data_IF_754512633959
#
_entry.id   IF_754512633959
#
_cell.length_a   1.000
_cell.length_b   1.000
_cell.length_c   1.000
_cell.angle_alpha   90.00
_cell.angle_beta   90.00
_cell.angle_gamma   90.00
#
_symmetry.space_group_name_H-M   'P 1'
#
loop_
_entity.id
_entity.type
_entity.pdbx_description
1 polymer ?
#
# COMPACT_ATOMS: atom_id res chain seq x y z
N UNK A 1 25.08 28.30 37.32
CA UNK A 1 24.14 27.35 36.80
C UNK A 1 22.96 27.52 37.52
N UNK A 2 22.26 27.99 36.50
CA UNK A 2 20.41 28.17 36.56
C UNK A 2 19.48 26.76 36.10
N UNK A 3 19.61 25.67 37.36
CA UNK A 3 18.86 24.66 37.03
C UNK A 3 17.66 24.53 35.98
N UNK A 4 16.89 23.72 35.41
CA UNK A 4 16.47 23.51 34.46
C UNK A 4 14.99 22.96 35.02
N UNK A 5 13.43 24.35 35.51
CA UNK A 5 13.00 23.85 36.53
C UNK A 5 11.86 23.29 35.34
N UNK A 6 11.89 21.85 35.54
CA UNK A 6 10.61 21.28 34.65
C UNK A 6 9.42 21.33 35.14
N UNK A 7 9.29 21.77 36.08
CA UNK A 7 7.58 22.25 36.74
C UNK A 7 7.17 23.30 36.57
N UNK A 8 7.76 24.39 35.95
CA UNK A 8 7.86 25.82 35.40
C UNK A 8 6.89 25.80 33.75
N UNK A 9 8.40 24.79 32.98
CA UNK A 9 7.81 24.42 31.88
C UNK A 9 6.79 23.52 31.73
N UNK A 10 6.20 22.75 32.16
CA UNK A 10 5.26 21.95 32.62
C UNK A 10 4.24 22.50 33.01
N UNK A 11 3.80 23.57 33.47
CA UNK A 11 3.11 24.54 33.73
C UNK A 11 2.81 25.76 32.72
N UNK A 12 3.47 26.19 32.09
CA UNK A 12 3.31 27.05 31.10
C UNK A 12 2.61 26.39 29.55
N UNK A 13 3.29 25.19 29.38
CA UNK A 13 2.88 24.25 28.19
C UNK A 13 1.29 23.69 28.35
N UNK A 14 1.08 23.34 29.66
CA UNK A 14 -0.35 23.15 30.10
C UNK A 14 -1.02 24.39 29.99
N UNK A 15 -0.86 25.60 30.17
CA UNK A 15 -1.66 26.61 29.78
C UNK A 15 -1.45 27.33 28.38
N UNK A 16 -0.71 27.33 27.50
CA UNK A 16 -0.52 27.25 26.39
C UNK A 16 -1.74 26.35 25.67
N UNK A 17 -1.64 25.09 25.95
CA UNK A 17 -2.53 23.86 25.58
C UNK A 17 -3.80 24.38 26.03
N UNK A 18 -4.21 24.47 26.65
CA UNK A 18 -5.52 25.18 26.93
C UNK A 18 -6.14 26.22 26.31
N UNK A 19 -5.02 27.91 26.05
CA UNK A 19 -5.33 28.56 25.28
C UNK A 19 -5.81 27.98 23.78
N UNK A 20 -4.79 26.94 23.30
CA UNK A 20 -4.63 27.02 21.88
C UNK A 20 -6.39 26.09 21.80
N UNK A 21 -6.09 25.14 22.49
CA UNK A 21 -7.63 24.33 22.24
C UNK A 21 -9.14 25.27 22.74
N UNK A 22 -9.29 26.16 23.09
CA UNK A 22 -10.52 27.70 23.83
C UNK A 22 -10.37 28.11 22.10
N UNK A 23 -9.09 28.66 21.85
CA UNK A 23 -8.86 29.42 20.38
C UNK A 23 -9.18 28.57 18.97
N UNK A 24 -9.27 27.21 19.12
CA UNK A 24 -9.73 26.26 18.33
C UNK A 24 -11.04 25.65 18.24
N UNK A 25 -11.61 25.55 19.66
CA UNK A 25 -13.16 25.86 19.35
C UNK A 25 -13.87 27.17 19.10
N UNK A 26 -13.37 28.18 19.32
CA UNK A 26 -13.86 29.60 19.03
C UNK A 26 -14.09 29.38 17.54
N UNK A 27 -12.57 29.18 17.13
CA UNK A 27 -12.44 29.90 15.41
C UNK A 27 -13.28 28.30 14.87
N UNK A 28 -13.26 27.17 15.01
CA UNK A 28 -13.54 26.36 14.00
C UNK A 28 -14.63 25.27 14.60
N UNK A 29 -15.90 25.11 15.47
CA UNK A 29 -16.76 24.93 16.19
C UNK A 29 -17.10 23.90 15.15
N UNK A 30 -17.29 23.91 13.84
CA UNK A 30 -17.56 22.91 13.06
C UNK A 30 -16.67 21.43 13.36
N UNK A 31 -15.25 22.06 12.97
CA UNK A 31 -14.38 20.85 13.23
C UNK A 31 -14.32 20.51 14.22
N UNK A 32 -14.54 21.01 15.57
CA UNK A 32 -14.56 20.49 17.14
C UNK A 32 -15.95 19.57 17.49
N UNK A 33 -16.79 19.69 16.63
CA UNK A 33 -17.78 18.58 16.66
C UNK A 33 -17.53 17.21 15.52
N UNK A 34 -17.39 17.51 14.74
CA UNK A 34 -17.02 16.91 13.44
C UNK A 34 -15.86 15.53 14.25
N UNK A 35 -14.97 16.20 14.69
CA UNK A 35 -14.03 15.64 15.84
C UNK A 35 -14.25 14.83 16.37
N UNK A 36 -14.98 14.97 17.40
CA UNK A 36 -15.46 14.81 18.42
C UNK A 36 -16.71 13.50 18.21
N UNK A 37 -17.34 14.13 16.89
CA UNK A 37 -18.08 12.43 16.48
C UNK A 37 -17.31 11.21 15.99
N UNK A 38 -16.53 11.43 15.26
CA UNK A 38 -15.35 10.20 14.86
C UNK A 38 -15.08 9.84 15.80
N UNK A 39 -14.76 9.95 17.38
CA UNK A 39 -14.39 9.71 18.74
C UNK A 39 -12.71 10.35 18.81
N UNK A 40 -12.19 11.54 17.86
CA UNK A 40 -10.73 11.88 17.73
C UNK A 40 -11.19 13.25 18.35
N UNK A 41 -11.46 13.56 19.32
CA UNK A 41 -11.69 14.58 20.55
C UNK A 41 -9.82 15.34 19.90
N UNK A 42 -10.01 17.00 19.90
CA UNK A 42 -8.59 17.56 19.68
C UNK A 42 -7.15 17.06 20.63
N UNK A 43 -8.04 16.52 22.29
CA UNK A 43 -7.21 16.32 23.35
C UNK A 43 -6.56 14.88 23.17
N UNK A 44 -7.05 14.11 22.37
CA UNK A 44 -6.07 13.04 21.94
C UNK A 44 -5.37 12.88 20.47
N UNK A 45 -5.61 14.11 19.76
CA UNK A 45 -4.66 14.05 18.37
C UNK A 45 -3.10 14.23 19.29
N UNK A 46 -3.15 14.86 20.56
CA UNK A 46 -1.79 14.90 21.22
C UNK A 46 -1.16 13.65 21.79
N UNK A 47 -1.82 12.82 22.10
CA UNK A 47 -1.09 11.78 22.73
C UNK A 47 -1.44 10.65 21.19
N UNK A 48 -2.49 10.66 19.48
CA UNK A 48 -1.96 9.82 18.77
C UNK A 48 -0.51 10.47 18.29
N UNK A 49 -0.20 11.86 18.27
CA UNK A 49 1.05 12.80 18.18
C UNK A 49 1.98 12.07 19.41
N UNK A 50 1.63 12.14 20.26
CA UNK A 50 2.92 11.43 20.92
C UNK A 50 3.72 9.63 20.66
N UNK A 51 1.97 8.62 20.15
CA UNK A 51 3.12 7.81 19.49
C UNK A 51 3.93 8.05 17.67
N UNK A 52 3.10 9.02 17.18
CA UNK A 52 3.25 9.56 16.18
C UNK A 52 5.71 9.94 16.15
N UNK A 53 5.78 10.68 17.34
CA UNK A 53 6.82 11.36 17.41
C UNK A 53 7.64 10.65 18.38
N UNK A 54 6.91 9.11 18.78
CA UNK A 54 8.09 8.64 19.59
C UNK A 54 8.63 7.44 18.66
N UNK A 55 8.10 7.14 18.04
CA UNK A 55 8.73 6.53 16.44
C UNK A 55 10.09 7.19 16.09
N UNK A 56 9.27 8.58 15.73
CA UNK A 56 10.90 9.48 15.16
C UNK A 56 11.84 9.96 15.97
N UNK A 57 11.90 9.97 17.94
CA UNK A 57 12.71 10.38 18.20
C UNK A 57 13.35 8.91 18.51
N UNK A 58 12.86 7.79 18.31
CA UNK A 58 14.37 7.00 18.03
C UNK A 58 15.48 7.09 17.24
N UNK A 59 14.74 7.72 16.08
CA UNK A 59 15.45 8.11 15.03
C UNK A 59 16.63 8.88 15.27
N UNK A 60 15.86 10.17 15.95
CA UNK A 60 16.82 10.95 16.47
C UNK A 60 17.84 11.37 17.53
N UNK A 61 17.56 9.85 18.56
CA UNK A 61 18.39 10.07 19.49
C UNK A 61 19.93 9.23 18.91
N UNK A 62 19.85 8.42 18.18
CA UNK A 62 21.21 7.68 17.78
C UNK A 62 21.93 8.91 16.93
N UNK A 63 21.09 10.06 15.89
CA UNK A 63 21.83 11.22 15.53
C UNK A 63 22.81 12.24 16.30
N UNK A 64 22.58 11.96 17.62
CA UNK A 64 23.02 13.05 18.84
C UNK A 64 24.33 12.33 19.42
N UNK A 65 24.56 11.05 19.38
CA UNK A 65 25.91 10.64 19.90
C UNK A 65 26.86 10.74 18.82
N UNK A 66 27.12 11.18 17.34
CA UNK A 66 28.28 11.12 16.90
C UNK A 66 28.89 12.24 17.15
N UNK A 67 30.28 12.49 17.53
CA UNK A 67 30.59 13.53 17.51
C UNK A 67 31.51 14.22 16.36
N UNK A 68 31.15 15.45 16.29
CA UNK A 68 31.33 16.38 15.40
C UNK A 68 32.20 16.09 14.43
N UNK A 69 31.60 15.99 12.53
CA UNK A 69 32.19 17.02 11.86
C UNK A 69 31.59 17.86 11.14
N UNK A 70 31.73 19.01 10.93
CA UNK A 70 30.95 19.94 10.89
C UNK A 70 31.69 20.12 8.74
N UNK A 71 30.77 19.55 8.09
CA UNK A 71 30.61 20.29 6.69
C UNK A 71 29.05 20.93 6.24
N UNK A 72 29.45 21.98 6.14
CA UNK A 72 28.21 23.03 5.55
C UNK A 72 28.02 22.16 4.22
N UNK A 73 27.05 21.47 4.06
CA UNK A 73 25.66 21.34 2.95
C UNK A 73 24.53 21.60 3.74
N UNK A 74 23.73 22.45 3.42
CA UNK A 74 22.38 22.67 3.59
C UNK A 74 21.84 22.07 2.66
N UNK A 75 21.59 20.57 2.73
CA UNK A 75 20.67 20.10 1.35
C UNK A 75 19.71 20.45 2.01
N UNK A 76 18.83 21.07 1.21
CA UNK A 76 17.61 20.45 1.41
C UNK A 76 17.22 19.35 0.84
N UNK A 77 16.50 19.03 1.97
CA UNK A 77 15.56 17.34 1.95
C UNK A 77 14.88 17.94 0.32
N UNK A 78 15.14 17.68 -0.63
CA UNK A 78 13.79 17.67 -2.13
C UNK A 78 13.06 16.64 -1.68
N UNK A 79 11.77 16.88 -1.29
CA UNK A 79 10.73 16.11 -1.31
C UNK A 79 10.53 15.95 -2.57
N UNK A 80 10.28 14.69 -3.31
CA UNK A 80 10.16 14.67 -4.62
C UNK A 80 8.67 14.65 -4.59
N UNK A 81 8.25 15.59 -5.87
CA UNK A 81 6.63 15.40 -5.84
C UNK A 81 6.21 14.15 -6.54
N UNK A 82 4.90 13.77 -6.67
CA UNK A 82 4.06 12.62 -6.95
C UNK A 82 4.87 11.91 -8.40
N UNK A 83 4.61 13.19 -9.15
CA UNK A 83 4.79 13.22 -10.76
C UNK A 83 6.73 12.78 -11.01
N UNK A 84 7.27 13.32 -9.84
CA UNK A 84 8.85 12.88 -10.29
C UNK A 84 9.52 11.92 -9.60
N UNK A 85 8.77 11.47 -8.58
CA UNK A 85 8.81 9.65 -8.33
C UNK A 85 8.20 8.74 -9.25
N UNK A 86 7.35 9.12 -9.87
CA UNK A 86 6.77 8.12 -11.30
C UNK A 86 7.57 8.41 -12.18
N UNK A 87 8.19 9.74 -12.83
CA UNK A 87 9.21 9.48 -13.57
C UNK A 87 10.80 8.86 -13.85
N UNK A 88 10.71 8.85 -12.19
CA UNK A 88 12.27 8.10 -11.75
C UNK A 88 11.72 6.72 -11.70
N UNK A 89 10.73 6.39 -11.29
CA UNK A 89 10.35 4.89 -11.39
C UNK A 89 10.56 4.51 -12.56
N UNK A 90 9.65 4.88 -13.74
CA UNK A 90 9.23 4.40 -15.04
C UNK A 90 11.06 4.49 -15.54
N UNK A 91 11.69 5.46 -15.56
CA UNK A 91 13.12 5.82 -16.11
C UNK A 91 14.05 4.28 -15.47
N UNK A 92 14.19 4.03 -14.32
CA UNK A 92 15.02 2.59 -13.43
C UNK A 92 13.74 1.41 -14.26
N UNK A 93 13.12 1.36 -13.99
CA UNK A 93 12.12 -0.01 -14.05
C UNK A 93 12.47 0.29 -15.84
N UNK A 94 12.55 0.79 -16.50
CA UNK A 94 12.73 0.82 -18.22
C UNK A 94 14.18 0.28 -18.55
N UNK A 95 15.40 0.21 -17.78
CA UNK A 95 16.74 0.02 -17.43
C UNK A 95 17.17 -1.60 -16.86
N UNK A 96 16.02 -1.60 -16.04
CA UNK A 96 15.90 -3.16 -15.20
C UNK A 96 15.02 -4.13 -15.71
N UNK A 97 13.70 -4.02 -16.46
CA UNK A 97 12.82 -5.04 -17.33
C UNK A 97 13.39 -5.27 -18.53
N UNK A 98 13.42 -6.67 -19.04
CA UNK A 98 13.16 -6.86 -19.98
C UNK A 98 12.34 -6.13 -20.93
N UNK A 99 12.97 -5.93 -22.46
CA UNK A 99 11.70 -5.02 -23.36
C UNK A 99 10.74 -5.83 -23.69
N UNK A 100 10.13 -6.89 -23.54
CA UNK A 100 9.36 -8.45 -23.39
C UNK A 100 9.06 -9.06 -22.10
N UNK A 101 8.00 -9.03 -21.85
CA UNK A 101 7.38 -9.79 -20.98
C UNK A 101 8.00 -11.03 -20.97
N UNK A 102 9.20 -11.47 -20.03
CA UNK A 102 9.43 -13.22 -19.34
C UNK A 102 9.71 -12.82 -17.75
N UNK A 103 10.19 -14.34 -17.59
CA UNK A 103 11.00 -14.41 -15.95
C UNK A 103 11.56 -13.65 -15.88
N UNK A 104 12.31 -12.65 -15.06
CA UNK A 104 12.97 -12.27 -14.36
C UNK A 104 14.05 -13.18 -13.16
N UNK A 105 14.92 -12.92 -13.68
CA UNK A 105 16.13 -13.14 -13.00
C UNK A 105 15.85 -13.14 -11.45
N UNK A 106 16.60 -13.89 -10.61
CA UNK A 106 17.33 -13.32 -9.15
C UNK A 106 17.29 -12.49 -8.65
N UNK A 107 18.30 -12.06 -9.69
CA UNK A 107 19.17 -10.66 -9.43
C UNK A 107 18.23 -9.27 -9.74
N UNK A 108 17.69 -9.89 -10.86
CA UNK A 108 16.57 -8.55 -11.40
C UNK A 108 15.53 -8.20 -10.00
N UNK A 109 14.89 -9.23 -9.78
CA UNK A 109 14.18 -9.41 -8.59
C UNK A 109 14.67 -8.90 -6.98
N UNK A 110 15.74 -9.41 -7.04
CA UNK A 110 16.45 -8.42 -5.77
C UNK A 110 16.66 -7.13 -6.15
N UNK A 111 16.81 -6.58 -7.27
CA UNK A 111 17.28 -5.45 -7.62
C UNK A 111 16.22 -4.68 -7.48
N UNK A 112 15.04 -4.73 -7.67
CA UNK A 112 13.85 -4.34 -8.11
C UNK A 112 12.85 -3.97 -6.39
N UNK A 113 13.17 -5.27 -6.25
CA UNK A 113 13.05 -5.32 -4.65
C UNK A 113 13.78 -4.05 -3.40
N UNK A 114 14.82 -4.07 -3.53
CA UNK A 114 15.64 -2.85 -3.13
C UNK A 114 15.42 -1.57 -3.84
N UNK A 115 15.19 -1.32 -5.34
CA UNK A 115 14.20 -0.38 -5.78
C UNK A 115 13.18 0.45 -5.18
N UNK A 116 12.23 -0.51 -4.57
CA UNK A 116 10.61 -0.34 -4.26
C UNK A 116 11.20 -0.17 -2.89
N UNK A 117 11.77 -0.81 -2.24
CA UNK A 117 12.16 0.09 -0.70
C UNK A 117 12.83 1.30 -0.39
N UNK A 118 13.95 1.42 -2.02
CA UNK A 118 14.06 2.86 -1.64
C UNK A 118 13.26 4.54 -2.13
N UNK A 119 12.11 3.38 -2.87
CA UNK A 119 11.37 4.88 -3.72
C UNK A 119 10.15 4.57 -2.19
N UNK A 120 9.46 3.79 -2.59
CA UNK A 120 8.24 3.71 -1.66
C UNK A 120 8.65 3.32 0.21
N UNK A 121 9.35 3.09 0.17
CA UNK A 121 9.47 2.44 2.07
C UNK A 121 9.16 1.43 2.21
N UNK A 122 8.44 0.25 1.36
CA UNK A 122 7.70 -0.62 1.55
C UNK A 122 9.06 -2.40 1.25
N UNK A 123 8.87 -3.37 1.86
CA UNK A 123 9.51 -4.62 1.77
C UNK A 123 8.64 -5.01 0.82
N UNK A 124 8.90 -5.22 -0.28
CA UNK A 124 8.51 -5.77 -1.64
C UNK A 124 9.44 -7.23 -1.96
N UNK A 125 8.87 -8.22 -2.07
CA UNK A 125 9.79 -9.40 -2.23
C UNK A 125 9.19 -10.13 -3.42
N UNK A 126 10.12 -11.09 -4.25
CA UNK A 126 9.62 -11.64 -5.71
C UNK A 126 9.24 -13.18 -4.67
N UNK A 127 9.75 -13.34 -3.22
CA UNK A 127 9.74 -14.41 -2.56
C UNK A 127 9.40 -13.95 -1.26
N UNK A 128 8.03 -15.05 -0.83
CA UNK A 128 8.25 -14.92 0.60
C UNK A 128 7.76 -15.66 1.48
N UNK A 129 8.00 -16.08 2.66
CA UNK A 129 8.25 -17.11 3.44
C UNK A 129 8.20 -18.91 2.87
N UNK A 130 9.32 -18.84 1.61
CA UNK A 130 9.55 -19.73 0.60
C UNK A 130 8.41 -19.59 -0.08
N UNK A 131 7.63 -19.33 -0.11
CA UNK A 131 6.35 -18.99 -1.43
C UNK A 131 6.71 -17.82 -2.71
N UNK A 132 6.65 -18.31 -3.67
CA UNK A 132 7.03 -17.32 -5.12
C UNK A 132 6.16 -17.94 -5.87
N UNK A 133 5.70 -16.40 -6.44
CA UNK A 133 4.84 -16.56 -7.92
C UNK A 133 5.21 -17.20 -9.03
N UNK A 134 4.68 -17.73 -9.71
CA UNK A 134 5.06 -18.30 -11.27
C UNK A 134 6.03 -16.87 -12.14
N UNK A 135 5.41 -16.01 -12.21
CA UNK A 135 6.00 -14.89 -12.76
C UNK A 135 5.98 -13.67 -11.78
N UNK A 136 7.26 -12.73 -11.68
CA UNK A 136 7.20 -11.28 -11.05
C UNK A 136 6.96 -9.86 -12.11
N UNK A 137 7.14 -10.77 -13.34
CA UNK A 137 6.66 -9.69 -14.49
C UNK A 137 5.98 -10.17 -15.15
N UNK A 138 4.83 -9.60 -15.86
CA UNK A 138 3.69 -10.45 -16.62
C UNK A 138 2.80 -9.60 -16.97
N UNK A 139 1.79 -9.97 -17.47
CA UNK A 139 0.42 -9.56 -18.56
C UNK A 139 -0.94 -9.22 -17.23
N UNK A 140 -1.02 -8.41 -16.69
CA UNK A 140 -2.11 -7.89 -16.15
C UNK A 140 -3.33 -7.81 -17.19
N UNK A 141 -4.83 -8.15 -17.05
CA UNK A 141 -6.15 -8.01 -17.16
C UNK A 141 -6.82 -7.40 -16.61
N UNK A 142 -8.11 -6.87 -17.33
CA UNK A 142 -9.30 -6.61 -16.04
C UNK A 142 -10.08 -7.43 -15.84
N UNK A 143 -10.24 -7.58 -14.75
CA UNK A 143 -11.16 -9.07 -14.12
C UNK A 143 -12.60 -7.95 -13.64
N UNK A 144 -13.59 -8.41 -13.19
CA UNK A 144 -14.70 -7.78 -13.20
C UNK A 144 -14.83 -7.96 -11.57
N UNK A 145 -15.60 -7.15 -10.73
CA UNK A 145 -16.13 -7.30 -8.97
C UNK A 145 -16.07 -8.92 -8.71
N UNK A 146 -15.35 -8.85 -7.80
CA UNK A 146 -15.96 -10.45 -6.71
C UNK A 146 -17.37 -9.99 -6.14
N UNK A 147 -18.26 -11.10 -5.70
CA UNK A 147 -19.17 -11.21 -5.09
C UNK A 147 -18.65 -11.18 -3.08
N UNK A 148 -19.04 -10.28 -2.63
CA UNK A 148 -18.45 -10.01 -1.12
C UNK A 148 -19.26 -10.82 -0.28
N UNK A 149 -20.23 -11.25 -0.77
CA UNK A 149 -21.12 -11.92 0.20
C UNK A 149 -22.72 -12.63 -0.65
N UNK A 150 -23.60 -13.75 0.08
CA UNK A 150 -24.38 -14.11 -0.78
C UNK A 150 -25.61 -13.02 -1.23
N UNK A 151 -25.85 -12.85 -2.43
CA UNK A 151 -26.66 -11.51 -2.84
C UNK A 151 -25.95 -10.06 -2.92
N UNK A 152 -24.66 -10.08 -2.82
CA UNK A 152 -24.14 -9.31 -2.92
C UNK A 152 -24.21 -8.69 -4.72
N UNK A 153 -24.62 -7.54 -5.16
CA UNK A 153 -25.28 -7.23 -6.00
C UNK A 153 -24.13 -5.66 -6.87
N UNK A 154 -23.48 -5.65 -8.08
CA UNK A 154 -22.90 -5.20 -8.60
C UNK A 154 -22.91 -3.21 -8.06
N UNK A 155 -24.54 -2.90 -8.14
CA UNK A 155 -25.13 -1.56 -7.59
C UNK A 155 -24.85 -1.60 -5.52
N UNK A 156 -23.95 -2.51 -5.42
CA UNK A 156 -23.62 -2.20 -3.89
C UNK A 156 -22.22 -1.78 -3.88
N UNK A 157 -21.44 -1.90 -5.06
CA UNK A 157 -19.73 -1.30 -5.33
C UNK A 157 -19.88 -0.20 -5.45
N UNK A 158 -18.68 0.74 -4.78
CA UNK A 158 -18.84 2.45 -4.80
C UNK A 158 -18.78 2.75 -5.95
N UNK A 159 -17.79 1.80 -6.96
CA UNK A 159 -16.89 2.97 -8.11
C UNK A 159 -17.13 1.64 -9.34
N UNK A 160 -16.87 1.99 -10.48
CA UNK A 160 -17.02 1.09 -11.73
C UNK A 160 -17.15 0.13 -11.74
N UNK A 161 -18.97 -0.05 -11.48
CA UNK A 161 -19.85 -0.49 -11.72
C UNK A 161 -20.08 -1.48 -13.49
N UNK A 162 -19.85 -0.51 -14.43
CA UNK A 162 -19.72 -0.82 -15.44
C UNK A 162 -19.20 -1.99 -15.86
N UNK A 163 -18.17 -2.70 -14.99
CA UNK A 163 -17.29 -3.86 -15.43
C UNK A 163 -18.10 -5.07 -14.66
N UNK A 164 -19.38 -4.80 -14.06
CA UNK A 164 -20.01 -6.01 -13.67
C UNK A 164 -19.45 -6.56 -12.26
N UNK A 165 -20.16 -7.93 -12.42
CA UNK A 165 -20.12 -8.36 -10.58
C UNK A 165 -19.96 -10.05 -11.63
N UNK A 166 -18.76 -10.99 -11.09
CA UNK A 166 -18.72 -12.24 -11.66
C UNK A 166 -19.58 -13.03 -11.07
N UNK A 167 -20.41 -14.18 -12.01
CA UNK A 167 -21.28 -14.86 -11.71
C UNK A 167 -20.62 -15.96 -10.82
N UNK A 168 -19.47 -16.05 -10.86
CA UNK A 168 -18.36 -17.16 -9.91
C UNK A 168 -18.15 -16.38 -8.42
N UNK A 169 -17.59 -17.21 -7.83
CA UNK A 169 -17.40 -16.41 -6.22
C UNK A 169 -15.90 -16.72 -6.21
N UNK A 170 -15.32 -16.32 -7.00
CA UNK A 170 -13.76 -16.61 -7.24
C UNK A 170 -13.19 -17.81 -6.67
N UNK A 171 -11.96 -17.87 -6.49
CA UNK A 171 -11.19 -19.52 -5.94
C UNK A 171 -11.15 -19.21 -4.54
N UNK A 172 -11.26 -18.60 -3.78
CA UNK A 172 -11.51 -18.24 -2.10
C UNK A 172 -13.03 -18.29 -1.64
N UNK A 173 -13.80 -18.17 -2.38
CA UNK A 173 -15.74 -18.01 -2.67
C UNK A 173 -15.70 -16.47 -1.92
N UNK A 174 -16.72 -16.56 -0.84
CA UNK A 174 -17.30 -15.04 -0.62
C UNK A 174 -16.23 -14.93 0.46
N UNK A 175 -16.11 -13.22 0.36
CA UNK A 175 -15.16 -12.92 1.71
C UNK A 175 -15.84 -12.86 2.88
N UNK A 176 -17.48 -12.83 3.13
CA UNK A 176 -17.55 -13.37 4.49
C UNK A 176 -19.31 -14.08 4.22
N UNK A 177 -19.77 -14.17 5.22
CA UNK A 177 -21.09 -15.63 4.68
C UNK A 177 -22.79 -14.56 4.46
N UNK A 178 -22.42 -13.31 4.90
CA UNK A 178 -23.17 -12.87 4.87
C UNK A 178 -23.23 -11.09 4.90
N UNK A 179 -24.15 -10.05 4.52
CA UNK A 179 -24.07 -8.58 4.50
C UNK A 179 -23.27 -8.08 5.81
N UNK A 180 -24.29 -8.24 6.39
CA UNK A 180 -24.19 -7.62 8.12
C UNK A 180 -22.62 -8.22 8.62
N UNK A 181 -21.62 -8.82 8.23
CA UNK A 181 -20.14 -9.98 8.80
C UNK A 181 -19.43 -8.55 7.57
N UNK A 182 -20.15 -7.97 6.85
CA UNK A 182 -18.98 -7.10 5.77
C UNK A 182 -18.61 -6.08 6.55
N UNK A 183 -17.19 -5.63 6.59
CA UNK A 183 -16.54 -4.51 7.30
C UNK A 183 -15.59 -3.97 5.97
N UNK A 184 -15.46 -2.40 6.28
CA UNK A 184 -14.49 -1.85 5.47
C UNK A 184 -13.38 -2.22 5.14
N UNK A 185 -12.78 -3.41 5.76
CA UNK A 185 -11.51 -3.56 5.28
C UNK A 185 -11.67 -4.84 4.06
N UNK A 186 -12.88 -5.69 4.18
CA UNK A 186 -13.29 -6.47 3.42
C UNK A 186 -13.76 -6.05 1.81
N UNK A 187 -14.07 -4.50 2.38
CA UNK A 187 -14.79 -3.97 1.16
C UNK A 187 -13.06 -3.47 0.34
N UNK A 188 -12.48 -2.64 1.03
CA UNK A 188 -11.17 -2.45 0.15
C UNK A 188 -10.45 -3.66 -0.50
N UNK A 189 -10.13 -4.97 0.47
CA UNK A 189 -9.73 -5.81 0.00
C UNK A 189 -10.62 -6.65 -1.35
N UNK A 190 -11.41 -6.35 -1.38
CA UNK A 190 -12.21 -6.70 -2.98
C UNK A 190 -11.91 -5.32 -4.27
N UNK A 191 -12.18 -4.48 -3.37
CA UNK A 191 -11.40 -2.90 -4.13
C UNK A 191 -10.28 -3.10 -4.94
N UNK A 192 -9.24 -3.92 -4.24
CA UNK A 192 -7.99 -3.81 -4.40
C UNK A 192 -7.31 -5.05 -4.77
N UNK A 193 -8.18 -6.02 -4.92
CA UNK A 193 -7.31 -7.45 -5.31
C UNK A 193 -6.66 -7.43 -7.11
N UNK A 194 -6.12 -8.60 -6.72
CA UNK A 194 -5.29 -8.78 -7.65
C UNK A 194 -5.85 -10.80 -7.95
N UNK A 195 -5.96 -10.79 -9.44
CA UNK A 195 -6.01 -12.47 -9.66
C UNK A 195 -4.39 -13.13 -9.83
N UNK A 196 -4.02 -14.10 -9.23
CA UNK A 196 -2.71 -14.60 -9.90
C UNK A 196 -2.76 -16.55 -9.93
N UNK A 197 -2.04 -16.57 -10.66
CA UNK A 197 -1.90 -18.29 -11.42
C UNK A 197 -1.42 -19.36 -10.54
N UNK A 198 -2.17 -19.28 -8.87
CA UNK A 198 -1.93 -20.38 -7.82
C UNK A 198 -2.07 -21.40 -8.26
N UNK A 199 -3.30 -22.20 -9.34
CA UNK A 199 -3.61 -22.96 -9.98
C UNK A 199 -2.18 -23.95 -10.81
N UNK A 200 -1.13 -23.34 -11.00
CA UNK A 200 -0.05 -23.19 -12.01
C UNK A 200 1.40 -23.46 -11.04
N UNK A 201 0.86 -23.57 -9.60
CA UNK A 201 2.29 -23.45 -8.65
C UNK A 201 2.78 -24.88 -8.83
N UNK A 202 4.26 -25.15 -9.11
CA UNK A 202 4.79 -26.60 -9.29
C UNK A 202 4.38 -27.22 -8.18
N UNK A 203 4.23 -27.02 -6.80
CA UNK A 203 3.53 -27.93 -5.73
C UNK A 203 1.89 -27.55 -5.26
N UNK A 204 1.35 -26.86 -5.98
CA UNK A 204 -0.18 -26.88 -5.98
C UNK A 204 -0.89 -28.19 -5.44
N UNK A 205 -0.83 -29.26 -6.71
CA UNK A 205 -1.28 -30.11 -6.06
C UNK A 205 -1.10 -31.17 -4.87
N UNK A 206 0.21 -30.52 -3.89
CA UNK A 206 0.10 -31.35 -2.60
C UNK A 206 0.59 -30.12 -1.79
N UNK A 207 0.10 -29.15 -2.03
CA UNK A 207 -0.23 -28.26 -0.64
C UNK A 207 -1.25 -27.10 -0.88
N UNK A 208 -1.75 -27.77 -1.81
CA UNK A 208 -3.08 -26.89 -2.24
C UNK A 208 -3.70 -26.04 -0.74
N UNK A 209 -4.56 -26.77 0.14
CA UNK A 209 -4.45 -25.85 1.26
C UNK A 209 -3.33 -25.08 1.81
N UNK A 210 -2.51 -25.43 2.12
CA UNK A 210 -1.50 -24.55 2.79
C UNK A 210 -1.32 -23.15 2.01
N UNK A 211 -0.72 -23.63 0.29
CA UNK A 211 -0.52 -22.51 -0.08
C UNK A 211 -2.12 -21.72 -0.74
N UNK A 212 -3.51 -22.46 -0.79
CA UNK A 212 -4.16 -21.08 -0.75
C UNK A 212 -4.59 -20.72 -0.17
N UNK A 213 -4.41 -20.90 1.47
CA UNK A 213 -4.66 -20.32 3.02
C UNK A 213 -3.37 -19.05 2.73
N UNK A 214 -2.15 -19.42 2.24
CA UNK A 214 -0.86 -18.70 2.29
C UNK A 214 -1.22 -17.20 1.29
N UNK A 215 -1.86 -17.74 0.39
CA UNK A 215 -1.67 -16.96 -0.71
C UNK A 215 -2.94 -15.79 -0.42
N UNK A 216 -4.34 -16.23 0.04
CA UNK A 216 -5.53 -15.80 0.17
C UNK A 216 -5.45 -14.32 1.03
N UNK A 217 -5.65 -13.20 0.26
CA UNK A 217 -5.17 -11.82 1.07
C UNK A 217 -4.12 -11.47 1.15
N UNK A 218 -2.64 -12.40 0.89
CA UNK A 218 -1.48 -11.95 0.94
C UNK A 218 -1.61 -10.23 0.03
N UNK A 219 -1.01 -9.48 1.23
CA UNK A 219 -0.88 -8.14 0.13
C UNK A 219 0.63 -8.39 -0.88
N UNK A 220 0.14 -7.50 -2.07
CA UNK A 220 1.20 -7.54 -3.09
C UNK A 220 1.75 -5.78 -3.51
N UNK A 221 2.29 -5.64 -4.02
CA UNK A 221 2.98 -4.45 -4.46
C UNK A 221 2.76 -4.78 -6.52
N UNK A 222 1.99 -3.78 -7.00
CA UNK A 222 1.40 -4.04 -8.35
C UNK A 222 2.17 -2.68 -8.99
N UNK A 223 2.93 -2.22 -9.49
CA UNK A 223 3.77 -1.61 -10.19
C UNK A 223 3.74 -1.60 -11.55
N UNK A 224 2.95 -0.92 -12.47
CA UNK A 224 2.81 -0.30 -14.08
C UNK A 224 3.83 0.33 -14.01
N UNK A 225 4.99 -0.36 -15.15
CA UNK A 225 6.48 0.43 -15.74
C UNK A 225 6.15 1.36 -16.98
N UNK A 226 5.18 1.66 -17.82
CA UNK A 226 4.28 2.43 -18.14
C UNK A 226 3.92 3.65 -17.62
N UNK A 227 3.27 3.57 -17.08
CA UNK A 227 2.50 4.48 -16.12
C UNK A 227 3.49 5.06 -15.19
N UNK A 228 4.46 4.43 -14.18
CA UNK A 228 4.91 4.43 -13.40
C UNK A 228 4.32 4.69 -12.06
N UNK A 229 2.90 4.19 -12.09
CA UNK A 229 2.04 4.04 -11.25
C UNK A 229 2.20 2.69 -10.01
N UNK A 230 2.01 3.16 -9.08
CA UNK A 230 2.17 1.50 -8.05
C UNK A 230 0.99 1.92 -6.83
N UNK A 231 0.38 0.66 -6.93
CA UNK A 231 -0.71 0.20 -6.32
C UNK A 231 -0.57 -0.83 -4.96
N UNK A 232 -0.81 -1.23 -3.70
CA UNK A 232 -1.08 -2.37 -2.86
C UNK A 232 -2.30 -2.79 -2.89
N UNK A 233 -1.85 -4.27 -3.51
CA UNK A 233 -3.33 -5.47 -3.39
C UNK A 233 -3.34 -6.09 -2.57
N UNK A 234 -4.73 -7.02 -2.97
CA UNK A 234 -4.25 -7.89 -2.29
C UNK A 234 -4.70 -9.48 -3.15
N UNK A 235 -4.09 -10.59 -2.81
CA UNK A 235 -4.45 -11.72 -3.41
C UNK A 235 -6.03 -12.36 -3.37
N UNK A 236 -6.94 -11.80 -4.17
CA UNK A 236 -8.07 -12.50 -3.79
C UNK A 236 -9.17 -13.32 -4.39
N UNK A 237 -7.98 -13.69 -5.90
CA UNK A 237 -9.13 -14.73 -6.69
C UNK A 237 -7.35 -15.12 -7.27
N UNK A 238 -7.56 -16.67 -8.29
CA UNK A 238 -6.90 -17.03 -8.66
C UNK A 238 -7.06 -17.60 -10.19
N UNK A 239 -6.09 -17.02 -10.98
CA UNK A 239 -5.90 -16.95 -12.36
C UNK A 239 -5.42 -15.66 -12.95
N UNK A 240 -5.59 -15.46 -14.00
CA UNK A 240 -6.14 -15.89 -15.35
C UNK A 240 -5.86 -17.48 -15.44
N UNK A 241 -6.74 -17.95 -16.34
CA UNK A 241 -5.74 -18.80 -17.19
C UNK A 241 -4.93 -19.26 -18.06
N UNK A 242 -3.29 -19.93 -18.09
CA UNK A 242 -2.47 -19.73 -18.69
C UNK A 242 -3.19 -19.73 -20.69
N UNK A 243 -4.19 -19.92 -20.85
CA UNK A 243 -4.32 -19.65 -22.76
C UNK A 243 -4.92 -18.15 -22.60
N UNK A 244 -5.01 -17.58 -21.96
CA UNK A 244 -5.20 -15.85 -22.11
C UNK A 244 -3.86 -15.37 -22.25
N UNK A 245 -2.99 -15.89 -21.87
CA UNK A 245 -1.73 -14.82 -22.29
C UNK A 245 -1.64 -14.11 -21.22
N UNK A 246 -2.05 -14.05 -19.98
CA UNK A 246 -1.77 -12.97 -19.10
C UNK A 246 -1.72 -14.14 -17.88
N UNK A 247 -1.11 -13.44 -16.93
CA UNK A 247 -0.12 -13.74 -15.57
C UNK A 247 -1.13 -13.54 -14.51
N UNK A 248 -1.55 -12.09 -15.06
CA UNK A 248 -2.32 -11.89 -13.58
C UNK A 248 -3.52 -11.16 -14.33
N UNK A 249 -4.32 -11.10 -12.98
CA UNK A 249 -6.10 -9.89 -12.95
C UNK A 249 -5.77 -8.93 -12.10
N UNK A 250 -6.68 -7.77 -12.30
CA UNK A 250 -6.39 -6.67 -11.65
C UNK A 250 -8.17 -6.39 -11.58
N UNK A 251 -8.67 -6.15 -10.21
CA UNK A 251 -9.87 -5.23 -10.20
C UNK A 251 -10.38 -4.48 -11.47
N UNK A 252 -11.17 -3.91 -11.63
CA UNK A 252 -11.89 -2.83 -11.65
C UNK A 252 -11.03 -1.29 -11.10
N UNK A 253 -10.64 -1.41 -9.80
CA UNK A 253 -10.13 -0.18 -9.23
C UNK A 253 -8.71 -0.45 -9.84
N UNK A 254 -7.89 -1.51 -9.58
CA UNK A 254 -6.61 -1.35 -9.66
C UNK A 254 -6.11 -1.02 -11.40
N UNK A 255 -6.90 -1.72 -12.08
CA UNK A 255 -6.92 -1.74 -13.59
C UNK A 255 -6.87 -0.57 -13.93
N UNK A 256 -8.32 0.40 -13.61
CA UNK A 256 -8.04 2.17 -13.86
C UNK A 256 -6.98 2.92 -13.23
N UNK A 257 -6.76 2.88 -11.99
CA UNK A 257 -5.67 3.14 -11.37
C UNK A 257 -4.59 3.18 -12.25
N UNK A 258 -4.54 1.65 -12.86
CA UNK A 258 -2.85 1.31 -13.24
C UNK A 258 -2.55 2.02 -14.46
N UNK A 259 -3.89 2.63 -15.43
CA UNK A 259 -3.82 2.82 -16.54
C UNK A 259 -3.51 1.48 -17.54
N UNK A 260 -3.98 0.43 -16.52
CA UNK A 260 -3.15 -0.28 -17.82
C UNK A 260 -4.37 -1.07 -18.87
N UNK A 261 -5.24 -0.09 -19.34
CA UNK A 261 -6.39 -0.27 -20.66
C UNK A 261 -5.74 0.31 -21.79
N UNK A 262 -5.13 -0.83 -22.65
CA UNK A 262 -4.18 -0.08 -23.78
C UNK A 262 -5.38 -0.86 -25.08
N UNK A 263 -6.45 -0.44 -25.10
CA UNK A 263 -7.44 -1.25 -26.05
C UNK A 263 -7.64 -2.98 -25.80
N UNK A 264 -6.57 -3.48 -25.37
CA UNK A 264 -6.24 -4.94 -26.07
C UNK A 264 -7.04 -5.86 -24.35
N UNK A 265 -7.30 -4.73 -23.37
CA UNK A 265 -7.16 -5.04 -22.17
C UNK A 265 -6.32 -6.14 -21.18
N UNK A 266 -4.74 -4.99 -21.55
CA UNK A 266 -3.75 -6.17 -21.04
C UNK A 266 -2.71 -5.26 -20.95
N UNK A 267 -1.96 -5.10 -19.63
CA UNK A 267 -0.82 -4.04 -19.25
C UNK A 267 0.07 -5.09 -18.84
N UNK A 268 1.69 -4.89 -19.20
CA UNK A 268 2.57 -5.07 -18.41
C UNK A 268 2.66 -4.67 -16.80
N UNK A 269 3.33 -5.42 -15.94
CA UNK A 269 2.89 -4.92 -14.66
C UNK A 269 4.18 -5.41 -14.01
N UNK A 270 4.76 -5.93 -13.04
CA UNK A 270 5.77 -6.23 -11.87
C UNK A 270 4.97 -6.34 -10.72
N UNK A 271 4.56 -7.76 -10.16
CA UNK A 271 3.96 -7.60 -8.96
C UNK A 271 4.62 -8.40 -7.76
N UNK A 272 4.86 -7.92 -6.50
CA UNK A 272 5.85 -8.54 -5.75
C UNK A 272 4.91 -8.68 -4.29
N UNK A 273 5.39 -9.81 -3.87
CA UNK A 273 4.29 -9.65 -2.39
C UNK A 273 5.24 -8.35 -1.22
N UNK A 274 4.24 -7.89 -0.57
CA UNK A 274 4.33 -7.29 0.34
C UNK A 274 5.02 -7.73 1.55
N UNK A 275 5.98 -7.95 2.26
CA UNK A 275 6.10 -8.42 3.85
C UNK A 275 5.90 -7.08 4.66
N UNK A 276 4.33 -7.58 5.39
CA UNK A 276 3.99 -6.70 6.32
C UNK A 276 3.36 -7.21 7.24
N UNK A 277 4.05 -8.00 7.96
CA UNK A 277 3.67 -8.87 9.30
C UNK A 277 2.81 -8.49 10.33
N UNK A 278 2.95 -6.66 10.62
CA UNK A 278 2.07 -6.05 11.83
C UNK A 278 0.49 -5.42 10.79
N UNK A 279 0.47 -5.61 9.30
CA UNK A 279 -0.45 -4.99 8.79
C UNK A 279 -0.26 -3.43 8.55
N UNK A 280 0.70 -3.12 8.55
CA UNK A 280 0.80 -1.66 8.50
C UNK A 280 0.65 -0.68 6.91
N UNK A 281 0.78 -1.51 6.02
CA UNK A 281 1.06 -0.97 4.56
C UNK A 281 -0.61 -0.91 4.21
N UNK A 282 -1.33 0.11 4.14
CA UNK A 282 -2.31 0.15 3.66
C UNK A 282 -2.89 -0.31 2.50
N UNK A 283 -3.81 -0.51 1.81
CA UNK A 283 -4.11 -0.85 0.46
C UNK A 283 -4.87 0.45 -0.09
N UNK A 284 -4.02 0.21 -1.90
CA UNK A 284 -4.75 1.12 -2.61
C UNK A 284 -3.52 1.85 -3.23
N UNK A 285 -3.67 3.31 -3.93
CA UNK A 285 -2.50 4.01 -4.39
C UNK A 285 -1.80 4.20 -3.16
N UNK A 286 -0.07 4.27 -3.68
CA UNK A 286 1.02 4.52 -2.99
C UNK A 286 1.33 5.97 -3.19
N UNK A 287 0.58 6.77 -3.80
CA UNK A 287 1.03 7.95 -4.17
C UNK A 287 -0.20 8.49 -3.21
N UNK A 288 -1.57 7.97 -3.03
CA UNK A 288 -2.51 8.61 -1.60
C UNK A 288 -1.84 8.42 -0.59
N UNK A 289 -1.24 7.38 -0.15
CA UNK A 289 -0.01 6.93 1.12
C UNK A 289 0.67 8.02 1.75
N UNK A 290 1.26 8.79 0.47
CA UNK A 290 2.58 9.55 0.72
C UNK A 290 1.52 10.99 1.21
N UNK A 291 0.45 11.37 0.81
CA UNK A 291 -0.42 12.17 0.65
C UNK A 291 -1.14 12.74 2.31
N UNK A 292 -1.09 11.04 3.01
CA UNK A 292 -2.09 11.52 4.15
C UNK A 292 -0.59 10.91 5.42
N UNK A 293 0.29 11.47 4.73
CA UNK A 293 1.82 11.69 5.86
C UNK A 293 2.19 10.21 6.02
N UNK A 294 2.58 9.06 4.99
CA UNK A 294 3.00 8.41 4.80
C UNK A 294 4.53 9.05 4.09
N UNK A 295 5.51 8.85 4.87
CA UNK A 295 6.72 9.92 4.52
C UNK A 295 6.89 8.67 3.19
N UNK A 296 7.42 9.00 1.81
CA UNK A 296 8.68 8.09 1.46
C UNK A 296 9.78 8.05 2.17
N UNK A 297 9.85 6.92 2.44
CA UNK A 297 10.85 6.96 3.17
C UNK A 297 12.40 6.61 2.47
N UNK A 298 12.69 7.78 1.31
CA UNK A 298 13.72 7.65 1.09
C UNK A 298 14.67 8.10 1.87
N UNK A 299 15.51 7.36 2.05
CA UNK A 299 16.75 8.01 2.86
C UNK A 299 17.86 6.59 2.77
N UNK A 300 18.20 6.23 1.32
CA UNK A 300 19.37 5.77 0.76
C UNK A 300 20.09 6.12 -0.33
N UNK A 301 20.42 7.40 -0.15
CA UNK A 301 22.14 7.55 -1.16
C UNK A 301 21.77 7.82 -2.41
#
# INVERSE_FOLDING_TARGET
>A
MAGFNKKLLKNKLTQQYFLAHQRFIRRHPHAHVFLKDRGVPPEKLREKAKRLLSTGALTGALLLAAPQLVHNTRGNIAVLSPYELSQELKEKLSALLPLTVEKLSSDQENTLSELFRAIFGIDARAQLDGNRLNHSYGYIGAEQHLPRYPGDTIYQHDAIQQAGITPGRGAWGYFVPSKNQLTDDLVQKEKYYVAVQTMYLPDWNTRMPQLRDWYKYRKVLVVNPRSGKAIVAVVADAGPAKFTGKQFGGSPEVMDYLESKDGSQKGAVVLFFVNDPDNNVPLGPLEYNVERGGAPLANAL
#
